data_IF_298881787830
#
_entry.id   IF_298881787830
#
_cell.length_a   1.000
_cell.length_b   1.000
_cell.length_c   1.000
_cell.angle_alpha   90.00
_cell.angle_beta   90.00
_cell.angle_gamma   90.00
#
_symmetry.space_group_name_H-M   'P 1'
#
loop_
_entity.id
_entity.type
_entity.pdbx_description
1 polymer ?
#
# COMPACT_ATOMS: atom_id res chain seq x y z
N UNK A 1 -0.54 -18.72 -3.57
CA UNK A 1 0.34 -17.64 -4.30
C UNK A 1 1.43 -17.02 -4.24
N UNK A 2 2.68 -17.00 -5.21
CA UNK A 2 3.66 -15.73 -4.84
C UNK A 2 3.24 -14.53 -5.18
N UNK A 3 3.83 -13.94 -3.95
CA UNK A 3 3.61 -12.58 -3.42
C UNK A 3 5.38 -11.57 -3.53
N UNK A 4 5.09 -10.80 -4.68
CA UNK A 4 6.29 -9.49 -4.45
C UNK A 4 5.76 -8.36 -4.04
N UNK A 5 6.57 -7.85 -2.98
CA UNK A 5 5.92 -6.13 -2.96
C UNK A 5 8.05 -5.78 -3.39
N UNK A 6 7.29 -4.58 -4.14
CA UNK A 6 8.80 -3.95 -4.79
C UNK A 6 8.84 -2.46 -5.15
N UNK A 7 9.88 -1.74 -4.76
CA UNK A 7 9.71 -0.44 -4.81
C UNK A 7 11.18 -0.35 -5.99
N UNK A 8 11.06 0.89 -6.63
CA UNK A 8 12.08 1.03 -7.57
C UNK A 8 13.66 1.18 -6.85
N UNK A 9 13.65 0.80 -5.45
CA UNK A 9 15.38 0.95 -5.61
C UNK A 9 15.63 -0.56 -5.00
N UNK A 10 14.77 -1.65 -4.13
CA UNK A 10 14.31 -2.71 -3.58
C UNK A 10 13.49 -3.64 -3.62
N UNK A 11 13.36 -4.80 -3.58
CA UNK A 11 12.77 -5.87 -3.46
C UNK A 11 12.27 -5.89 -1.64
N UNK A 12 11.10 -5.66 -1.04
CA UNK A 12 11.02 -5.67 0.23
C UNK A 12 10.37 -6.63 0.80
N UNK A 13 9.43 -7.30 -0.07
CA UNK A 13 8.69 -8.80 0.71
C UNK A 13 8.78 -9.72 -0.42
N UNK A 14 9.29 -11.11 -0.94
CA UNK A 14 8.81 -11.92 -1.94
C UNK A 14 8.81 -13.70 -1.01
N UNK A 15 7.22 -13.83 -0.87
CA UNK A 15 7.15 -15.01 -0.20
C UNK A 15 6.65 -16.18 -1.01
N UNK A 16 6.27 -17.45 -1.35
CA UNK A 16 5.49 -18.06 -2.01
C UNK A 16 4.82 -18.74 -0.99
N UNK A 17 3.52 -19.02 -1.05
CA UNK A 17 2.71 -20.07 -0.53
C UNK A 17 1.70 -19.44 0.44
N UNK A 18 1.39 -18.05 0.19
CA UNK A 18 0.58 -16.79 0.76
C UNK A 18 -0.79 -17.22 -0.07
N UNK A 19 -1.81 -17.28 1.02
CA UNK A 19 -3.50 -17.69 0.34
C UNK A 19 -4.06 -16.97 0.45
N UNK A 20 -4.16 -15.65 0.88
CA UNK A 20 -4.65 -14.41 0.88
C UNK A 20 -3.84 -13.27 1.03
N UNK A 21 -4.21 -12.08 0.08
CA UNK A 21 -4.02 -10.59 0.43
C UNK A 21 -4.71 -9.73 -0.11
N UNK A 22 -5.12 -8.73 1.21
CA UNK A 22 -6.23 -7.67 0.90
C UNK A 22 -4.99 -6.38 0.50
N UNK A 23 -5.75 -5.76 -0.52
CA UNK A 23 -5.01 -4.59 -1.43
C UNK A 23 -5.64 -3.27 -1.23
N UNK A 24 -5.62 -2.36 -1.06
CA UNK A 24 -6.20 -0.85 -0.95
C UNK A 24 -6.75 -0.23 -2.30
N UNK A 25 -7.05 -1.13 -3.37
CA UNK A 25 -7.51 -1.14 -4.83
C UNK A 25 -8.19 0.83 -4.77
N UNK A 26 -8.08 1.34 -5.65
CA UNK A 26 -8.57 2.71 -6.05
C UNK A 26 -10.46 2.29 -5.83
N UNK A 27 -11.01 1.72 -6.18
CA UNK A 27 -12.21 0.91 -6.50
C UNK A 27 -12.88 0.50 -5.33
N UNK A 28 -11.71 0.49 -4.37
CA UNK A 28 -12.36 -0.45 -3.25
C UNK A 28 -11.17 -0.91 -2.29
N UNK A 29 -11.24 -1.93 -0.96
CA UNK A 29 -10.67 -2.84 -0.62
C UNK A 29 -10.67 -4.12 -1.81
N UNK A 30 -9.55 -4.98 -1.89
CA UNK A 30 -9.93 -6.13 -2.84
C UNK A 30 -9.24 -7.20 -1.91
N UNK A 31 -9.98 -8.27 -2.02
CA UNK A 31 -9.04 -9.46 -1.22
C UNK A 31 -9.19 -10.72 -2.56
N UNK A 32 -7.29 -10.91 -2.48
CA UNK A 32 -7.07 -12.03 -3.65
C UNK A 32 -6.75 -12.93 -3.06
N UNK A 33 -7.70 -14.52 -3.15
CA UNK A 33 -7.56 -15.74 -3.21
C UNK A 33 -5.96 -16.31 -4.21
N UNK A 34 -5.80 -17.82 -3.51
CA UNK A 34 -4.41 -18.65 -4.75
C UNK A 34 -5.58 -18.57 -5.64
N UNK A 35 -4.58 -18.35 -6.82
CA UNK A 35 -5.58 -19.05 -8.02
C UNK A 35 -6.77 -17.89 -8.42
N UNK A 36 -6.49 -16.43 -8.16
CA UNK A 36 -7.61 -15.44 -9.10
C UNK A 36 -7.47 -15.51 -10.47
N UNK A 37 -8.60 -14.73 -10.74
CA UNK A 37 -8.47 -14.63 -12.12
C UNK A 37 -7.11 -13.07 -12.36
N UNK A 38 -6.37 -13.16 -13.52
CA UNK A 38 -5.49 -12.13 -13.61
C UNK A 38 -6.10 -10.66 -13.75
N UNK A 39 -5.56 -9.86 -12.97
CA UNK A 39 -5.77 -8.60 -12.87
C UNK A 39 -5.18 -7.61 -12.68
N UNK A 40 -4.87 -6.45 -13.18
CA UNK A 40 -3.90 -5.18 -12.62
C UNK A 40 -4.80 -3.83 -12.35
N UNK A 41 -4.32 -3.33 -11.37
CA UNK A 41 -5.12 -2.89 -10.74
C UNK A 41 -4.26 -1.60 -9.93
N UNK A 42 -4.89 -0.34 -9.75
CA UNK A 42 -4.26 0.91 -9.02
C UNK A 42 -4.52 0.71 -7.70
N UNK A 43 -3.36 1.14 -6.89
CA UNK A 43 -3.63 0.94 -5.38
C UNK A 43 -3.67 2.56 -4.55
N UNK A 44 -4.61 2.83 -4.09
CA UNK A 44 -4.44 4.23 -3.04
C UNK A 44 -3.86 3.86 -1.79
N UNK A 45 -3.37 5.14 -1.50
CA UNK A 45 -3.02 5.11 -0.11
C UNK A 45 -3.87 4.36 1.25
N UNK A 46 -3.14 3.53 1.69
CA UNK A 46 -3.72 2.49 2.61
C UNK A 46 -2.53 0.71 3.17
N UNK A 47 -3.51 0.00 3.52
CA UNK A 47 -2.66 -0.42 4.01
C UNK A 47 -3.01 -2.21 3.61
N UNK A 48 -1.70 -2.46 3.00
CA UNK A 48 -2.25 -3.97 2.53
C UNK A 48 -1.96 -5.22 3.49
N UNK A 49 -2.44 -6.23 3.39
CA UNK A 49 -2.27 -7.50 4.66
C UNK A 49 -2.39 -8.38 4.03
N UNK A 50 -1.06 -9.39 4.34
CA UNK A 50 -0.56 -10.21 3.66
C UNK A 50 -0.75 -11.32 4.79
N UNK A 51 -1.47 -12.41 4.69
CA UNK A 51 -2.24 -13.47 5.69
C UNK A 51 -1.03 -14.90 5.02
N UNK A 52 -0.41 -15.28 5.69
CA UNK A 52 0.63 -16.66 5.31
C UNK A 52 0.05 -17.32 7.00
N UNK A 53 1.30 -17.89 7.17
CA UNK A 53 1.35 -18.29 8.62
C UNK A 53 1.50 -17.26 9.70
N UNK A 54 1.56 -16.01 9.11
CA UNK A 54 1.75 -15.29 10.00
C UNK A 54 0.59 -13.75 9.45
N UNK A 55 0.33 -12.85 10.01
CA UNK A 55 -0.05 -11.62 9.94
C UNK A 55 0.89 -10.56 9.32
N UNK A 56 0.90 -10.26 8.20
CA UNK A 56 2.27 -9.03 7.58
C UNK A 56 0.94 -7.96 7.10
N UNK A 57 1.46 -6.79 8.07
CA UNK A 57 0.74 -5.73 7.56
C UNK A 57 1.76 -4.71 6.63
N UNK A 58 1.43 -3.73 5.63
CA UNK A 58 2.20 -2.94 5.11
C UNK A 58 1.01 -1.67 4.64
N UNK A 59 1.52 -1.00 5.11
CA UNK A 59 1.27 0.60 4.67
C UNK A 59 1.74 1.23 3.36
N UNK A 60 1.18 1.45 2.53
CA UNK A 60 1.38 1.70 0.99
C UNK A 60 1.33 3.27 0.64
N UNK A 61 1.61 4.45 0.15
CA UNK A 61 1.27 5.26 -0.44
C UNK A 61 0.62 5.41 -1.69
N UNK A 62 0.20 4.38 -2.30
CA UNK A 62 0.22 3.88 -3.58
C UNK A 62 0.78 3.16 -4.61
N UNK A 63 0.52 2.42 -5.67
CA UNK A 63 1.11 1.75 -6.18
C UNK A 63 0.42 1.09 -7.90
N UNK A 64 0.82 0.27 -8.05
CA UNK A 64 0.03 -0.99 -8.94
C UNK A 64 0.39 -2.09 -8.86
N UNK A 65 -1.19 -2.72 -8.41
CA UNK A 65 -0.49 -4.53 -8.44
C UNK A 65 -1.11 -5.04 -10.03
N UNK A 66 -0.31 -5.98 -9.93
CA UNK A 66 -0.29 -6.89 -11.42
C UNK A 66 -0.61 -8.56 -10.78
N UNK A 67 -1.47 -9.09 -10.91
CA UNK A 67 -1.65 -10.41 -10.43
C UNK A 67 -1.56 -11.02 -11.91
N UNK A 68 -1.14 -12.18 -12.02
CA UNK A 68 -0.85 -13.02 -13.47
C UNK A 68 -0.29 -14.27 -12.94
N UNK A 69 -0.59 -15.57 -13.59
CA UNK A 69 0.20 -16.79 -13.77
C UNK A 69 0.03 -17.27 -11.92
N UNK A 70 -0.80 -17.23 -11.02
CA UNK A 70 -0.90 -17.34 -9.83
C UNK A 70 0.50 -16.31 -8.81
N UNK A 71 0.67 -15.12 -9.43
CA UNK A 71 1.72 -14.14 -8.86
C UNK A 71 1.27 -12.96 -8.82
N UNK A 72 1.47 -12.62 -7.28
CA UNK A 72 1.28 -10.95 -7.19
C UNK A 72 2.16 -9.80 -6.93
N UNK A 73 2.19 -9.47 -8.16
CA UNK A 73 3.63 -7.89 -8.18
C UNK A 73 3.14 -6.89 -8.01
N UNK A 74 3.27 -6.52 -6.48
CA UNK A 74 3.01 -4.92 -6.01
C UNK A 74 4.07 -4.01 -5.89
N UNK A 75 3.73 -3.45 -7.03
CA UNK A 75 4.80 -1.98 -7.23
C UNK A 75 4.20 -0.64 -6.62
N UNK A 76 5.22 -0.42 -5.43
CA UNK A 76 4.61 0.70 -4.21
C UNK A 76 6.02 2.26 -4.75
N UNK A 77 5.76 3.43 -4.67
CA UNK A 77 6.54 4.26 -4.37
C UNK A 77 7.14 4.11 -3.18
N UNK A 78 6.15 4.31 -1.84
CA UNK A 78 7.00 4.12 -0.49
C UNK A 78 6.28 3.11 0.16
N UNK A 79 6.78 2.87 0.65
CA UNK A 79 6.10 1.01 1.39
C UNK A 79 6.66 0.82 2.99
N UNK A 80 6.24 0.69 3.90
CA UNK A 80 6.55 0.52 5.34
C UNK A 80 5.87 -0.70 6.07
N UNK A 81 6.58 -1.74 6.54
CA UNK A 81 6.24 -2.38 7.19
C UNK A 81 5.36 -1.80 8.52
N UNK A 82 4.47 -2.17 9.03
CA UNK A 82 3.78 -1.27 10.08
C UNK A 82 4.16 -1.83 11.72
N UNK A 83 5.11 -2.54 11.63
CA UNK A 83 5.77 -2.82 13.26
C UNK A 83 6.94 -2.45 13.40
N UNK A 84 7.33 -1.67 11.51
CA UNK A 84 8.68 -0.84 11.99
C UNK A 84 8.32 0.81 11.75
N UNK A 85 7.06 0.98 11.84
CA UNK A 85 6.71 2.52 11.39
C UNK A 85 6.62 2.97 12.92
N UNK A 86 8.02 3.84 12.66
CA UNK A 86 7.89 5.34 13.66
C UNK A 86 7.00 6.20 13.59
N UNK A 87 6.94 6.93 14.73
CA UNK A 87 6.19 8.47 14.71
C UNK A 87 6.94 9.09 13.78
N UNK A 88 8.48 8.86 13.44
CA UNK A 88 9.24 10.04 13.03
C UNK A 88 8.70 10.14 11.16
N UNK A 89 8.87 8.50 11.09
CA UNK A 89 7.78 8.27 9.70
C UNK A 89 6.87 8.78 9.05
N UNK A 90 5.94 8.70 10.56
CA UNK A 90 4.42 9.23 10.66
C UNK A 90 4.29 10.85 10.27
N UNK A 91 5.01 11.30 10.85
CA UNK A 91 4.91 12.85 10.95
C UNK A 91 5.90 13.11 10.30
N UNK A 92 6.76 12.26 9.34
CA UNK A 92 7.32 13.37 7.63
C UNK A 92 5.80 12.76 6.77
N UNK A 93 5.34 11.60 6.58
CA UNK A 93 4.27 11.81 5.69
C UNK A 93 3.89 12.51 5.75
N UNK A 94 3.15 12.80 7.06
CA UNK A 94 1.87 14.21 7.34
C UNK A 94 2.81 15.35 6.70
N UNK A 95 4.10 15.94 7.06
CA UNK A 95 3.77 17.07 6.83
C UNK A 95 3.90 17.16 5.51
N UNK A 96 4.41 15.84 5.03
CA UNK A 96 5.26 16.23 3.38
C UNK A 96 3.42 16.16 2.66
N UNK A 97 2.73 15.45 3.56
CA UNK A 97 1.14 15.64 2.76
C UNK A 97 0.77 16.99 2.90
N UNK A 98 0.99 17.80 4.42
CA UNK A 98 0.16 18.87 4.43
C UNK A 98 0.42 19.94 3.27
N UNK A 99 1.92 19.88 3.03
CA UNK A 99 2.90 20.91 2.02
C UNK A 99 2.24 20.93 0.54
N UNK A 100 1.52 19.59 0.24
CA UNK A 100 1.21 19.43 -0.89
C UNK A 100 -0.52 20.11 -0.87
N UNK A 101 -1.10 19.82 -0.18
CA UNK A 101 -2.37 20.45 0.20
C UNK A 101 -2.68 21.65 0.32
N UNK A 102 -1.54 22.47 0.85
CA UNK A 102 -1.58 23.95 0.93
C UNK A 102 -0.69 24.60 0.07
N UNK A 103 -0.26 23.71 -1.12
CA UNK A 103 0.74 24.43 -2.18
C UNK A 103 -0.64 24.30 -3.47
N UNK A 104 -0.74 25.85 -3.76
CA UNK A 104 -1.72 26.39 -4.63
C UNK A 104 -1.46 26.22 -6.12
N UNK A 105 0.04 25.40 -6.51
CA UNK A 105 -0.22 24.52 -7.14
C UNK A 105 -0.65 23.07 -7.64
N UNK A 106 -0.63 22.30 -6.29
CA UNK A 106 -1.59 21.26 -6.47
C UNK A 106 -2.44 20.94 -7.63
N UNK A 107 -2.46 19.25 -8.36
CA UNK A 107 -4.13 19.46 -8.34
C UNK A 107 -4.62 18.95 -7.66
N UNK A 108 -6.28 18.96 -7.46
CA UNK A 108 -7.16 18.18 -7.39
C UNK A 108 -6.94 16.65 -6.76
N UNK A 109 -6.39 15.77 -7.75
CA UNK A 109 -5.93 14.36 -7.77
C UNK A 109 -4.51 14.64 -6.58
N UNK A 110 -3.56 15.20 -6.35
CA UNK A 110 -2.80 15.31 -5.22
C UNK A 110 -3.17 15.90 -3.97
N UNK A 111 -4.24 16.53 -3.91
CA UNK A 111 -4.64 17.09 -2.65
C UNK A 111 -5.42 15.87 -2.16
N UNK A 112 -6.42 15.09 -3.47
CA UNK A 112 -7.25 13.96 -2.54
C UNK A 112 -6.50 12.79 -1.73
N UNK A 113 -4.88 12.48 -2.94
CA UNK A 113 -3.73 11.22 -2.18
C UNK A 113 -3.34 12.43 -1.00
N UNK A 114 -3.19 13.31 -1.16
CA UNK A 114 -2.39 13.70 0.46
C UNK A 114 -3.31 13.90 1.28
N UNK A 115 -4.60 13.73 1.48
CA UNK A 115 -5.70 13.92 2.39
C UNK A 115 -5.80 12.29 2.53
N UNK A 116 -5.92 11.10 1.86
CA UNK A 116 -5.90 10.07 1.48
C UNK A 116 -5.22 9.37 2.83
N UNK A 117 -3.60 9.94 2.42
CA UNK A 117 -2.57 9.56 3.10
C UNK A 117 -2.84 10.05 4.66
N UNK A 118 -3.36 11.33 5.02
CA UNK A 118 -3.40 11.93 6.76
C UNK A 118 -4.38 10.59 6.82
N UNK A 119 -5.65 10.83 6.59
CA UNK A 119 -6.71 10.00 6.67
C UNK A 119 -6.04 7.75 7.21
N UNK A 120 -5.73 7.39 6.12
CA UNK A 120 -5.27 6.08 6.61
C UNK A 120 -4.13 6.16 7.62
N UNK A 121 -2.95 6.99 8.31
CA UNK A 121 -2.03 7.33 8.89
C UNK A 121 -2.92 7.51 10.58
N UNK A 122 -4.70 8.21 9.93
CA UNK A 122 -4.55 8.30 11.75
C UNK A 122 -5.42 7.26 12.25
N UNK A 123 -5.40 6.69 11.08
CA UNK A 123 -6.63 5.31 11.55
C UNK A 123 -5.61 4.16 12.02
N UNK A 124 -4.07 4.09 11.68
CA UNK A 124 -3.30 3.49 11.81
C UNK A 124 -2.98 3.42 13.11
N UNK A 125 -3.38 4.70 13.73
CA UNK A 125 -2.92 5.05 15.20
C UNK A 125 -3.85 4.13 16.38
N UNK A 126 -5.17 3.75 15.71
CA UNK A 126 -6.34 3.03 16.58
C UNK A 126 -5.94 1.44 16.33
N UNK A 127 -5.30 0.43 15.79
CA UNK A 127 -5.02 -0.58 15.08
C UNK A 127 -3.59 -0.83 15.86
#
# INVERSE_FOLDING_TARGET
MQVDIVTPEKILFSESGVQIVTIPGIEGQMGLLDNHIPIVTFLKPGVINIENENKNYYFTTGGVADFKNNSLSILCQEIFNIKELTDQNINRLKNSANKKIEDINSSDHEIFISHSIIEELNLLKFR
#
